data_IF_754519184510
#
_entry.id   IF_754519184510
#
_cell.length_a   1.000
_cell.length_b   1.000
_cell.length_c   1.000
_cell.angle_alpha   90.00
_cell.angle_beta   90.00
_cell.angle_gamma   90.00
#
_symmetry.space_group_name_H-M   'P 1'
#
loop_
_entity.id
_entity.type
_entity.pdbx_description
1 polymer ?
#
# COMPACT_ATOMS: atom_id res chain seq x y z
N UNK A 1 -24.47 -13.04 1.99
CA UNK A 1 -24.86 -11.85 1.17
C UNK A 1 -26.42 -11.23 1.36
N UNK A 2 -27.37 -11.95 1.87
CA UNK A 2 -28.30 -11.86 1.51
C UNK A 2 -28.38 -10.38 2.66
N UNK A 3 -27.57 -9.77 3.12
CA UNK A 3 -28.22 -8.22 4.35
C UNK A 3 -27.53 -7.36 4.14
N UNK A 4 -26.87 -6.73 2.82
CA UNK A 4 -26.49 -6.04 2.35
C UNK A 4 -27.08 -4.77 1.66
N UNK A 5 -28.30 -5.29 1.71
CA UNK A 5 -29.65 -4.78 0.56
C UNK A 5 -30.78 -4.39 0.65
N UNK A 6 -31.45 -5.00 1.71
CA UNK A 6 -32.79 -5.27 1.95
C UNK A 6 -33.83 -5.48 0.49
N UNK A 7 -33.25 -5.98 -0.36
CA UNK A 7 -33.80 -5.85 -1.54
C UNK A 7 -33.40 -4.61 -2.70
N UNK A 8 -32.68 -3.54 -1.71
CA UNK A 8 -32.23 -1.84 -2.81
C UNK A 8 -31.05 -2.30 -3.65
N UNK A 9 -30.19 -3.04 -3.42
CA UNK A 9 -28.98 -3.08 -4.30
C UNK A 9 -29.31 -4.68 -4.92
N UNK A 10 -29.03 -4.95 -6.39
CA UNK A 10 -29.10 -5.84 -7.32
C UNK A 10 -27.53 -6.09 -7.34
N UNK A 11 -27.43 -7.54 -7.54
CA UNK A 11 -26.08 -8.30 -7.65
C UNK A 11 -25.21 -7.70 -9.15
N UNK A 12 -26.21 -6.65 -10.35
CA UNK A 12 -25.71 -6.74 -11.27
C UNK A 12 -24.52 -4.96 -10.73
N UNK A 13 -25.27 -4.29 -9.48
CA UNK A 13 -24.38 -3.04 -9.22
C UNK A 13 -23.29 -3.61 -8.09
N UNK A 14 -23.51 -4.59 -7.20
CA UNK A 14 -21.94 -5.19 -6.95
C UNK A 14 -20.90 -5.63 -7.89
N UNK A 15 -19.61 -4.77 -7.40
CA UNK A 15 -18.05 -5.14 -8.56
C UNK A 15 -18.18 -6.91 -7.96
N UNK A 16 -17.97 -7.20 -9.52
CA UNK A 16 -17.40 -8.82 -9.18
C UNK A 16 -16.14 -8.79 -8.62
N UNK A 17 -15.76 -9.91 -8.08
CA UNK A 17 -14.33 -10.41 -7.90
C UNK A 17 -13.29 -9.42 -8.62
N UNK A 18 -13.12 -10.10 -10.21
CA UNK A 18 -12.66 -9.49 -11.25
C UNK A 18 -12.27 -7.74 -10.90
N UNK A 19 -13.36 -7.31 -11.04
CA UNK A 19 -13.54 -5.85 -10.96
C UNK A 19 -12.51 -5.47 -9.45
N UNK A 20 -13.18 -5.97 -8.16
CA UNK A 20 -12.55 -5.74 -7.05
C UNK A 20 -10.92 -5.96 -7.43
N UNK A 21 -10.37 -7.20 -7.69
CA UNK A 21 -9.20 -7.39 -8.02
C UNK A 21 -8.17 -6.12 -8.93
N UNK A 22 -8.81 -5.92 -9.85
CA UNK A 22 -8.51 -4.84 -10.59
C UNK A 22 -8.46 -3.70 -10.50
N UNK A 23 -9.31 -3.24 -9.37
CA UNK A 23 -9.27 -1.90 -8.49
C UNK A 23 -8.20 -1.80 -7.47
N UNK A 24 -8.05 -2.89 -6.82
CA UNK A 24 -7.08 -3.04 -6.10
C UNK A 24 -5.45 -3.09 -6.71
N UNK A 25 -5.08 -3.78 -7.94
CA UNK A 25 -4.15 -3.30 -8.43
C UNK A 25 -3.59 -1.88 -9.56
N UNK A 26 -4.97 -1.80 -9.58
CA UNK A 26 -4.61 0.08 -9.93
C UNK A 26 -4.35 0.60 -9.06
N UNK A 27 -4.91 0.51 -7.76
CA UNK A 27 -4.44 1.62 -6.49
C UNK A 27 -3.08 1.29 -6.14
N UNK A 28 -2.67 -0.04 -5.92
CA UNK A 28 -1.52 -0.22 -5.92
C UNK A 28 -0.42 -0.03 -6.78
N UNK A 29 -0.45 0.53 -8.54
CA UNK A 29 0.19 0.60 -9.07
C UNK A 29 0.30 3.00 -8.44
N UNK A 30 -0.69 3.27 -8.37
CA UNK A 30 -0.74 4.64 -7.99
C UNK A 30 0.08 4.72 -6.97
N UNK A 31 0.09 3.99 -5.89
CA UNK A 31 0.59 3.98 -4.43
C UNK A 31 2.00 4.07 -4.84
N UNK A 32 2.84 2.60 -5.55
CA UNK A 32 3.66 2.25 -5.75
C UNK A 32 4.20 3.38 -6.58
N UNK A 33 4.17 3.90 -7.56
CA UNK A 33 4.57 4.94 -8.21
C UNK A 33 4.87 6.45 -7.49
N UNK A 34 3.66 6.97 -6.57
CA UNK A 34 3.73 7.78 -5.68
C UNK A 34 5.29 7.14 -4.37
N UNK A 35 5.27 6.03 -4.07
CA UNK A 35 6.58 5.72 -3.45
C UNK A 35 7.80 5.87 -3.72
N UNK A 36 7.35 5.14 -5.02
CA UNK A 36 9.34 5.37 -5.57
C UNK A 36 9.64 7.05 -6.11
N UNK A 37 8.74 7.84 -6.15
CA UNK A 37 8.70 9.14 -6.60
C UNK A 37 9.03 9.98 -4.65
N UNK A 38 8.22 9.71 -3.87
CA UNK A 38 9.07 10.13 -2.44
C UNK A 38 10.32 9.41 -2.49
N UNK A 39 10.60 8.53 -2.18
CA UNK A 39 12.20 7.77 -1.93
C UNK A 39 13.12 8.53 -2.73
N UNK A 40 12.66 8.81 -4.50
CA UNK A 40 13.31 9.86 -5.13
C UNK A 40 13.69 11.18 -4.97
N UNK A 41 12.72 11.68 -3.92
CA UNK A 41 12.63 12.75 -3.17
C UNK A 41 13.27 13.01 -1.71
N UNK A 42 13.61 12.39 -1.25
CA UNK A 42 14.10 11.75 -0.10
C UNK A 42 15.51 12.59 -0.08
N UNK A 43 15.46 13.01 1.48
CA UNK A 43 16.34 14.36 1.77
C UNK A 43 17.55 13.56 2.38
N UNK A 44 18.75 13.28 1.73
CA UNK A 44 19.80 12.70 2.92
C UNK A 44 19.51 11.03 2.72
N UNK A 45 20.00 10.49 3.24
CA UNK A 45 19.82 8.85 3.51
C UNK A 45 18.58 8.25 3.52
N UNK A 46 18.03 6.94 2.99
CA UNK A 46 17.05 6.23 3.28
C UNK A 46 17.74 4.98 4.06
N UNK A 47 17.06 4.93 5.26
CA UNK A 47 17.29 3.24 6.05
C UNK A 47 16.08 2.36 5.67
N UNK A 48 16.78 0.87 5.13
CA UNK A 48 15.83 0.35 5.09
C UNK A 48 15.63 -0.65 6.52
N UNK A 49 14.59 -1.12 7.09
CA UNK A 49 14.21 -2.60 7.77
C UNK A 49 13.71 -3.45 6.56
N UNK A 50 14.04 -4.38 7.38
CA UNK A 50 13.39 -5.92 6.94
C UNK A 50 13.11 -6.94 8.36
N UNK A 51 11.32 -7.47 8.40
CA UNK A 51 11.01 -8.20 9.08
C UNK A 51 11.29 -9.72 8.06
N UNK A 52 11.52 -10.35 8.54
CA UNK A 52 11.60 -11.69 8.16
C UNK A 52 10.90 -12.38 8.88
N UNK A 53 10.10 -13.80 8.48
CA UNK A 53 8.83 -14.46 8.91
C UNK A 53 8.40 -15.76 7.94
N UNK A 54 7.94 -16.89 9.46
CA UNK A 54 7.78 -18.04 8.43
C UNK A 54 6.23 -18.42 8.64
N UNK A 55 5.32 -18.85 7.92
CA UNK A 55 4.04 -19.26 8.38
C UNK A 55 4.19 -20.86 9.05
N UNK A 56 3.18 -21.45 9.40
CA UNK A 56 3.06 -22.40 9.49
C UNK A 56 3.05 -23.60 8.85
N UNK A 57 2.50 -23.38 7.12
CA UNK A 57 3.30 -23.77 6.13
C UNK A 57 4.44 -24.02 5.81
N UNK A 58 5.27 -22.89 6.64
CA UNK A 58 6.92 -22.75 5.91
C UNK A 58 7.12 -22.09 5.12
N UNK A 59 5.79 -21.56 4.59
CA UNK A 59 6.32 -20.47 3.41
C UNK A 59 6.86 -18.87 4.33
N UNK A 60 8.45 -18.83 3.77
CA UNK A 60 9.02 -18.12 3.93
C UNK A 60 8.46 -16.51 3.50
N UNK A 61 8.40 -15.34 4.50
CA UNK A 61 8.12 -13.94 4.39
C UNK A 61 9.43 -12.95 4.45
N UNK A 62 8.70 -11.58 3.63
CA UNK A 62 9.85 -10.98 3.86
C UNK A 62 9.02 -9.33 3.74
N UNK A 63 9.06 -8.52 4.64
CA UNK A 63 8.57 -7.00 4.39
C UNK A 63 9.57 -6.30 4.38
N UNK A 64 10.12 -5.32 3.95
CA UNK A 64 10.81 -4.37 3.48
C UNK A 64 10.04 -3.02 3.78
N UNK A 65 10.56 -2.70 4.54
CA UNK A 65 10.09 -1.10 5.27
C UNK A 65 11.24 0.11 5.28
N UNK A 66 10.75 1.31 4.00
CA UNK A 66 12.22 2.32 3.77
C UNK A 66 11.41 3.20 5.11
N UNK A 67 12.32 3.77 5.39
CA UNK A 67 12.31 5.33 6.34
C UNK A 67 13.22 6.02 6.09
N UNK A 68 12.55 7.72 5.76
CA UNK A 68 13.76 8.65 5.11
C UNK A 68 13.09 9.41 5.51
N UNK A 69 13.96 11.08 5.44
CA UNK A 69 13.42 12.72 5.63
C UNK A 69 12.64 12.78 4.20
N UNK A 70 11.39 13.83 3.91
CA UNK A 70 11.07 14.90 3.64
C UNK A 70 10.94 16.24 3.76
N UNK A 71 10.81 17.12 2.84
CA UNK A 71 10.29 18.61 3.17
C UNK A 71 8.56 18.55 2.69
N UNK A 72 8.12 18.58 3.94
CA UNK A 72 7.31 19.23 4.12
C UNK A 72 7.04 20.47 3.89
N UNK A 73 5.52 20.92 4.47
CA UNK A 73 4.61 22.22 3.95
C UNK A 73 5.39 23.24 5.04
N UNK A 74 5.92 24.69 4.61
CA UNK A 74 6.32 25.05 5.38
C UNK A 74 7.58 25.10 5.32
N UNK A 75 8.26 24.02 4.66
CA UNK A 75 9.69 23.86 4.07
C UNK A 75 10.61 22.96 5.63
N UNK A 76 9.54 22.25 6.65
CA UNK A 76 9.74 21.59 7.35
C UNK A 76 10.55 20.28 7.37
N UNK A 77 11.57 19.78 7.83
CA UNK A 77 11.49 18.39 8.06
C UNK A 77 10.67 17.54 8.27
N UNK A 78 9.90 16.55 7.51
CA UNK A 78 9.06 15.31 7.85
C UNK A 78 10.31 13.96 7.96
N UNK A 79 9.61 12.95 8.71
CA UNK A 79 10.05 11.68 8.58
C UNK A 79 8.85 10.62 8.16
N UNK A 80 9.57 10.10 7.30
CA UNK A 80 8.39 9.06 6.64
C UNK A 80 8.34 7.67 6.44
N UNK A 81 7.14 7.02 6.19
CA UNK A 81 8.10 5.66 6.01
C UNK A 81 7.15 4.97 5.34
N UNK A 82 7.36 3.80 4.14
CA UNK A 82 6.50 3.11 3.51
C UNK A 82 7.28 1.65 3.26
N UNK A 83 6.08 0.87 3.15
CA UNK A 83 6.61 -0.46 2.72
C UNK A 83 6.87 -0.48 1.23
N UNK A 84 7.72 -0.76 0.92
CA UNK A 84 8.45 -1.36 -0.16
C UNK A 84 8.06 -2.82 -0.79
#
# INVERSE_FOLDING_TARGET
>A
LLYLGDGKINDAELPHHTKITQMVLDEYRTEYNKTKDDLKNALGRISMTTDLWSDPNRDSYMAVTSHFMMRGEKNRLEYRTCLV
#
